data_IF_913567696727
#
_entry.id   IF_913567696727
#
_cell.length_a   1.000
_cell.length_b   1.000
_cell.length_c   1.000
_cell.angle_alpha   90.00
_cell.angle_beta   90.00
_cell.angle_gamma   90.00
#
_symmetry.space_group_name_H-M   'P 1'
#
loop_
_entity.id
_entity.type
_entity.pdbx_description
1 polymer ?
#
# COMPACT_ATOMS: atom_id res chain seq x y z
N UNK A 1 -11.59 15.30 -21.67
CA UNK A 1 -10.86 15.45 -20.42
C UNK A 1 -9.79 14.92 -20.09
N UNK A 2 -8.49 15.62 -19.62
CA UNK A 2 -7.06 14.53 -19.62
C UNK A 2 -6.93 13.55 -18.48
N UNK A 3 -6.00 12.74 -18.99
CA UNK A 3 -6.06 11.25 -17.84
C UNK A 3 -4.84 11.84 -16.95
N UNK A 4 -5.53 11.47 -15.10
CA UNK A 4 -5.02 11.81 -14.45
C UNK A 4 -3.71 10.57 -14.22
N UNK A 5 -2.14 11.81 -13.91
CA UNK A 5 -1.07 10.74 -13.75
C UNK A 5 -1.42 9.96 -12.33
N UNK A 6 -0.46 8.63 -12.19
CA UNK A 6 -0.52 8.54 -10.36
C UNK A 6 0.36 9.27 -9.85
N UNK A 7 -0.73 9.52 -8.68
CA UNK A 7 0.05 10.49 -7.54
C UNK A 7 1.38 9.68 -6.99
N UNK A 8 1.45 8.66 -6.68
CA UNK A 8 2.56 7.80 -6.31
C UNK A 8 4.17 7.79 -7.56
N UNK A 9 3.42 7.97 -8.49
CA UNK A 9 4.23 7.40 -9.72
C UNK A 9 5.41 9.19 -10.33
N UNK A 10 4.34 10.40 -10.03
CA UNK A 10 4.61 11.38 -10.49
C UNK A 10 5.80 12.01 -9.17
N UNK A 11 5.87 10.94 -7.96
CA UNK A 11 6.42 11.74 -6.61
C UNK A 11 7.81 10.74 -6.60
N UNK A 12 7.47 9.55 -7.36
CA UNK A 12 9.48 8.79 -7.38
C UNK A 12 10.26 9.51 -7.49
N UNK A 13 11.40 8.88 -6.51
CA UNK A 13 13.06 10.25 -6.53
C UNK A 13 12.52 11.26 -5.93
N UNK A 14 11.11 11.75 -5.61
CA UNK A 14 11.02 13.23 -4.96
C UNK A 14 10.62 12.75 -3.16
N UNK A 15 9.69 12.25 -3.28
CA UNK A 15 9.05 11.87 -1.73
C UNK A 15 8.92 10.63 -1.32
N UNK A 16 8.53 9.69 -2.33
CA UNK A 16 8.43 8.18 -2.54
C UNK A 16 9.81 7.68 -3.54
N UNK A 17 9.65 6.56 -2.82
CA UNK A 17 11.14 5.57 -3.54
C UNK A 17 10.72 4.20 -3.93
N UNK A 18 11.13 3.59 -4.59
CA UNK A 18 11.06 2.30 -5.79
C UNK A 18 10.66 1.06 -5.06
N UNK A 19 9.53 0.11 -4.89
CA UNK A 19 9.67 -0.74 -3.99
C UNK A 19 10.74 -1.76 -4.80
N UNK A 20 11.39 -1.92 -6.46
CA UNK A 20 12.62 -2.64 -6.30
C UNK A 20 13.71 -1.50 -6.52
N UNK A 21 14.46 -2.31 -5.84
CA UNK A 21 15.84 -1.55 -5.29
C UNK A 21 17.01 -2.52 -6.06
N UNK A 22 17.47 -2.50 -7.20
CA UNK A 22 18.25 -3.02 -7.46
C UNK A 22 19.10 -2.30 -8.85
N UNK A 23 20.23 -2.82 -9.42
CA UNK A 23 20.60 -2.54 -11.12
C UNK A 23 20.98 -4.03 -11.73
N UNK A 24 20.31 -3.81 -12.71
CA UNK A 24 20.82 -4.85 -13.30
C UNK A 24 21.91 -4.62 -15.25
N UNK A 25 22.30 -5.38 -15.93
CA UNK A 25 22.54 -4.97 -17.32
C UNK A 25 21.02 -5.01 -17.83
N UNK A 26 21.55 -4.64 -19.23
CA UNK A 26 20.86 -4.72 -20.46
C UNK A 26 19.98 -6.13 -20.39
N UNK A 27 20.57 -7.03 -20.60
CA UNK A 27 20.31 -8.67 -21.04
C UNK A 27 19.85 -8.72 -20.04
N UNK A 28 20.05 -8.66 -18.42
CA UNK A 28 19.62 -9.16 -16.99
C UNK A 28 18.07 -8.61 -16.95
N UNK A 29 17.92 -7.15 -17.23
CA UNK A 29 16.77 -6.61 -16.63
C UNK A 29 15.57 -6.88 -17.37
N UNK A 30 15.51 -7.87 -17.63
CA UNK A 30 13.86 -8.07 -18.50
C UNK A 30 13.37 -9.62 -17.33
N UNK A 31 14.91 -10.25 -17.23
CA UNK A 31 14.22 -11.59 -16.48
C UNK A 31 14.37 -10.95 -14.88
N UNK A 32 14.99 -10.18 -14.45
CA UNK A 32 14.58 -9.61 -13.15
C UNK A 32 13.58 -9.02 -12.89
N UNK A 33 12.56 -8.28 -13.68
CA UNK A 33 11.66 -7.49 -14.08
C UNK A 33 10.86 -8.54 -13.66
N UNK A 34 10.62 -9.55 -14.87
CA UNK A 34 9.31 -10.52 -14.85
C UNK A 34 9.25 -11.39 -13.65
N UNK A 35 10.80 -11.96 -13.07
CA UNK A 35 10.94 -12.90 -11.88
C UNK A 35 10.13 -11.74 -10.42
N UNK A 36 10.76 -10.44 -10.52
CA UNK A 36 9.74 -9.36 -9.33
C UNK A 36 8.51 -9.53 -9.24
N UNK A 37 7.95 -9.05 -10.88
CA UNK A 37 6.25 -9.30 -11.03
C UNK A 37 5.53 -10.46 -10.15
N UNK A 38 6.22 -11.66 -11.15
CA UNK A 38 5.67 -13.18 -10.78
C UNK A 38 5.57 -13.34 -9.48
N UNK A 39 6.95 -12.88 -8.49
CA UNK A 39 6.39 -13.12 -7.06
C UNK A 39 6.02 -12.14 -6.57
N UNK A 40 6.30 -10.77 -6.89
CA UNK A 40 5.08 -10.16 -6.15
C UNK A 40 3.23 -10.51 -6.24
N UNK A 41 3.38 -10.58 -7.41
CA UNK A 41 1.53 -11.06 -7.81
C UNK A 41 1.21 -12.69 -6.97
N UNK A 42 2.14 -13.53 -7.04
CA UNK A 42 2.21 -14.54 -6.08
C UNK A 42 2.09 -14.15 -4.10
N UNK A 43 2.56 -13.52 -3.95
CA UNK A 43 2.80 -13.29 -2.48
C UNK A 43 1.43 -12.25 -1.97
N UNK A 44 1.15 -11.57 -2.76
CA UNK A 44 -0.13 -10.81 -2.70
C UNK A 44 -1.49 -11.56 -3.01
N UNK A 45 -1.60 -12.60 -3.69
CA UNK A 45 -2.52 -13.79 -3.30
C UNK A 45 -2.25 -14.81 -2.54
N UNK A 46 -1.47 -15.07 -2.07
CA UNK A 46 -0.93 -16.00 -0.95
C UNK A 46 -1.36 -15.56 0.39
N UNK A 47 -1.34 -14.54 0.16
CA UNK A 47 -1.06 -13.07 1.66
C UNK A 47 -2.73 -12.49 1.83
N UNK A 48 -3.61 -12.76 1.10
CA UNK A 48 -5.05 -11.91 0.85
C UNK A 48 -4.92 -11.94 2.97
N UNK A 49 -4.88 -12.58 3.22
CA UNK A 49 -5.96 -12.51 4.81
C UNK A 49 -4.52 -12.04 6.14
N UNK A 50 -3.26 -11.63 5.32
CA UNK A 50 -2.93 -10.71 5.88
C UNK A 50 -2.36 -9.08 5.66
N UNK A 51 -3.66 -9.04 5.25
CA UNK A 51 -3.28 -7.18 4.50
C UNK A 51 -2.07 -6.80 4.07
N UNK A 52 -1.88 -7.22 3.35
CA UNK A 52 -0.64 -6.53 3.22
C UNK A 52 -0.36 -5.52 1.98
N UNK A 53 -0.01 -4.83 2.91
CA UNK A 53 0.42 -2.99 2.06
C UNK A 53 1.03 -2.76 1.13
N UNK A 54 2.65 -3.17 1.06
CA UNK A 54 3.37 -3.29 0.60
C UNK A 54 4.53 -4.06 0.34
N UNK A 55 5.20 -4.72 -1.12
CA UNK A 55 6.35 -5.79 -1.43
C UNK A 55 7.27 -5.12 -1.95
N UNK A 56 8.59 -4.91 -0.95
CA UNK A 56 9.68 -4.25 -1.28
C UNK A 56 10.79 -5.45 -1.51
N UNK A 57 11.60 -5.31 -2.63
CA UNK A 57 12.36 -6.26 -3.50
C UNK A 57 13.65 -5.38 -3.84
N UNK A 58 14.96 -6.19 -2.76
CA UNK A 58 16.59 -5.69 -3.06
C UNK A 58 17.09 -6.77 -3.43
N UNK A 59 17.89 -6.78 -4.87
CA UNK A 59 18.66 -7.80 -5.23
C UNK A 59 20.30 -7.45 -4.58
N UNK A 60 20.98 -8.28 -4.12
CA UNK A 60 22.33 -7.90 -3.77
C UNK A 60 22.90 -9.18 -5.04
N UNK A 61 23.82 -8.85 -5.31
CA UNK A 61 25.08 -10.20 -6.25
C UNK A 61 24.39 -11.16 -6.67
N UNK A 62 24.27 -12.22 -5.50
CA UNK A 62 23.55 -13.30 -5.43
C UNK A 62 22.49 -13.88 -4.89
N UNK A 63 21.89 -12.88 -3.85
CA UNK A 63 20.56 -13.52 -2.83
C UNK A 63 19.95 -12.09 -3.14
N UNK A 64 18.75 -12.17 -2.70
CA UNK A 64 17.36 -11.28 -2.52
C UNK A 64 16.86 -11.34 -1.02
N UNK A 65 16.85 -10.24 -0.83
CA UNK A 65 15.72 -9.60 0.21
C UNK A 65 14.53 -9.22 -0.26
N UNK A 66 13.62 -9.79 0.39
CA UNK A 66 11.95 -9.72 0.54
C UNK A 66 11.70 -8.69 1.07
N UNK A 67 11.11 -7.38 1.79
CA UNK A 67 10.35 -6.89 2.64
C UNK A 67 8.86 -6.83 2.51
N UNK A 68 8.34 -7.51 3.05
CA UNK A 68 6.51 -7.65 3.19
C UNK A 68 5.96 -6.50 4.21
N UNK A 69 5.93 -5.49 3.86
CA UNK A 69 4.82 -4.57 4.97
C UNK A 69 4.04 -4.85 5.20
N UNK A 70 3.24 -5.21 5.93
CA UNK A 70 2.06 -5.78 6.88
C UNK A 70 1.20 -5.37 8.12
N UNK A 71 -0.29 -5.02 8.07
CA UNK A 71 -0.75 -4.84 9.10
C UNK A 71 -1.15 -6.30 10.26
N UNK A 72 -0.61 -7.35 9.39
CA UNK A 72 -0.91 -8.49 10.58
C UNK A 72 0.22 -9.65 10.42
N UNK A 73 1.64 -9.25 10.83
CA UNK A 73 2.40 -10.01 10.83
C UNK A 73 2.56 -11.29 11.55
N UNK A 74 1.54 -11.87 12.17
CA UNK A 74 1.45 -13.10 12.66
C UNK A 74 0.56 -14.11 11.74
N UNK A 75 0.10 -13.69 11.03
CA UNK A 75 -0.26 -14.47 9.96
C UNK A 75 0.52 -14.78 8.95
N UNK A 76 1.36 -14.21 8.60
CA UNK A 76 2.43 -14.38 7.02
C UNK A 76 3.85 -14.90 8.30
N UNK A 77 3.88 -14.99 9.83
CA UNK A 77 4.84 -15.96 10.15
C UNK A 77 4.53 -17.31 10.45
N UNK A 78 2.95 -17.89 10.44
CA UNK A 78 2.07 -18.35 11.02
C UNK A 78 2.71 -19.26 11.97
N UNK A 79 2.65 -20.74 12.44
CA UNK A 79 2.94 -21.33 13.20
C UNK A 79 4.36 -22.07 13.65
N UNK A 80 5.03 -21.38 14.61
CA UNK A 80 6.42 -21.63 14.67
C UNK A 80 7.49 -21.33 13.29
N UNK A 81 6.93 -20.39 12.81
CA UNK A 81 7.46 -19.97 11.51
C UNK A 81 7.35 -21.00 10.24
N UNK A 82 6.54 -22.06 10.74
CA UNK A 82 6.46 -22.25 9.10
C UNK A 82 5.95 -22.37 8.42
N UNK A 83 5.13 -21.34 8.01
CA UNK A 83 4.80 -20.72 6.85
C UNK A 83 5.57 -19.62 6.01
N UNK A 84 6.24 -18.91 7.33
CA UNK A 84 7.64 -17.62 6.26
C UNK A 84 8.41 -19.05 5.61
N UNK A 85 8.96 -20.16 6.11
CA UNK A 85 9.84 -21.18 5.72
C UNK A 85 9.24 -21.46 4.27
N UNK A 86 7.98 -22.11 4.63
CA UNK A 86 7.68 -22.41 3.06
C UNK A 86 7.24 -21.23 2.29
N UNK A 87 7.19 -19.92 2.09
CA UNK A 87 6.99 -18.78 1.46
C UNK A 87 8.95 -18.49 0.85
N UNK A 88 9.66 -18.51 1.49
CA UNK A 88 11.03 -18.77 1.52
C UNK A 88 11.65 -19.29 0.09
N UNK A 89 11.39 -20.84 0.60
CA UNK A 89 11.35 -21.75 -0.28
C UNK A 89 10.69 -21.56 -1.94
N UNK A 90 9.58 -21.46 -1.91
CA UNK A 90 8.56 -21.46 -3.09
C UNK A 90 9.29 -20.09 -4.00
N UNK A 91 9.61 -18.65 -2.92
CA UNK A 91 10.15 -17.47 -3.67
C UNK A 91 11.25 -17.76 -4.46
N UNK A 92 12.11 -18.86 -3.32
CA UNK A 92 13.82 -18.89 -3.97
C UNK A 92 13.74 -19.45 -5.46
N UNK A 93 13.04 -20.40 -5.26
CA UNK A 93 12.55 -21.41 -6.98
C UNK A 93 12.14 -20.40 -7.56
N UNK A 94 11.29 -19.49 -7.78
CA UNK A 94 10.66 -18.40 -8.26
C UNK A 94 11.79 -17.81 -8.91
N UNK A 95 12.52 -16.64 -7.91
CA UNK A 95 13.35 -16.13 -8.42
C UNK A 95 14.81 -16.61 -8.84
N UNK A 96 15.21 -18.16 -8.43
CA UNK A 96 16.39 -18.70 -8.81
C UNK A 96 17.90 -18.20 -8.12
N UNK A 97 17.35 -17.89 -7.08
CA UNK A 97 18.23 -17.36 -5.82
C UNK A 97 17.60 -17.24 -4.84
N UNK A 98 19.19 -17.63 -3.99
CA UNK A 98 18.55 -17.75 -2.47
C UNK A 98 18.02 -15.95 -2.10
N UNK A 99 16.72 -16.27 -0.85
CA UNK A 99 15.78 -15.23 -0.89
C UNK A 99 15.86 -15.50 0.86
N UNK A 100 16.56 -13.83 1.31
CA UNK A 100 15.52 -13.78 2.45
C UNK A 100 14.39 -13.39 3.10
N UNK A 101 13.39 -13.09 3.28
CA UNK A 101 12.41 -12.81 3.93
C UNK A 101 11.99 -11.97 5.26
N UNK A 102 11.97 -10.52 5.00
CA UNK A 102 11.87 -9.76 6.31
C UNK A 102 10.69 -9.12 5.94
N UNK A 103 9.87 -9.11 7.37
CA UNK A 103 8.70 -9.01 7.54
C UNK A 103 8.96 -7.66 8.71
N UNK A 104 8.13 -6.12 8.20
CA UNK A 104 7.58 -5.36 8.77
C UNK A 104 5.89 -4.86 9.19
N UNK A 105 5.67 -4.59 10.01
CA UNK A 105 4.94 -4.15 10.85
C UNK A 105 4.79 -2.99 10.54
N UNK A 106 3.20 -2.35 9.96
CA UNK A 106 2.27 -1.45 9.74
C UNK A 106 1.52 -1.03 10.46
N UNK A 107 2.06 0.18 11.49
CA UNK A 107 1.50 0.25 12.42
C UNK A 107 0.26 1.07 12.60
N UNK A 108 -0.01 1.96 11.85
CA UNK A 108 -1.12 2.94 11.19
C UNK A 108 -1.56 2.13 9.69
N UNK A 109 -2.61 0.85 10.26
CA UNK A 109 -2.75 0.37 8.50
C UNK A 109 -4.34 1.46 7.96
N UNK A 110 -4.59 2.53 8.86
CA UNK A 110 -5.92 3.38 8.62
C UNK A 110 -4.86 4.21 8.00
N UNK A 111 -3.87 4.86 7.80
CA UNK A 111 -3.03 5.43 7.22
C UNK A 111 -2.85 5.08 5.49
N UNK A 112 -2.60 3.75 4.99
CA UNK A 112 -2.27 3.31 4.34
C UNK A 112 -3.28 2.64 3.12
N UNK A 113 -3.21 3.85 1.67
CA UNK A 113 -4.25 3.70 1.28
C UNK A 113 -4.47 2.41 0.66
N UNK A 114 -3.67 1.25 0.47
CA UNK A 114 -4.04 0.17 -0.04
C UNK A 114 -4.58 -0.81 1.00
N UNK A 115 -4.09 -0.45 2.02
CA UNK A 115 -5.57 -1.49 2.97
C UNK A 115 -6.60 -1.21 3.23
N UNK A 116 -6.15 0.60 3.18
CA UNK A 116 -7.95 1.10 3.56
C UNK A 116 -8.89 0.85 2.42
N UNK A 117 -8.08 0.90 0.91
CA UNK A 117 -8.82 0.55 -0.40
C UNK A 117 -9.04 -1.18 -0.06
N UNK A 118 -8.56 -1.81 0.38
CA UNK A 118 -8.97 -3.40 0.42
C UNK A 118 -9.86 -3.42 1.49
N UNK A 119 -9.94 -2.71 2.82
CA UNK A 119 -10.82 -2.87 4.02
C UNK A 119 -12.03 -2.40 2.99
N UNK A 120 -12.76 -1.51 2.24
CA UNK A 120 -13.48 -1.08 1.69
C UNK A 120 -14.51 -2.03 0.72
N UNK A 121 -13.19 -2.96 0.32
CA UNK A 121 -13.49 -4.04 -1.14
C UNK A 121 -14.44 -4.87 -0.13
N UNK A 122 -13.80 -5.24 1.08
CA UNK A 122 -14.18 -6.44 1.91
C UNK A 122 -15.54 -6.34 2.39
N UNK A 123 -15.52 -4.77 3.09
CA UNK A 123 -16.66 -4.47 3.02
C UNK A 123 -18.12 -4.41 2.14
N UNK A 124 -17.86 -4.22 0.87
CA UNK A 124 -18.98 -4.11 -0.07
C UNK A 124 -19.27 -5.50 -0.36
N UNK A 125 -18.10 -6.40 -0.72
CA UNK A 125 -18.23 -7.88 -1.05
C UNK A 125 -18.97 -8.07 -0.23
N UNK A 126 -19.08 -8.10 1.56
CA UNK A 126 -20.20 -8.27 2.65
C UNK A 126 -21.23 -7.51 2.47
N UNK A 127 -21.80 -6.86 1.13
CA UNK A 127 -22.93 -6.24 1.14
C UNK A 127 -23.16 -5.28 2.19
N UNK A 128 -22.59 -4.62 2.46
CA UNK A 128 -22.12 -3.49 3.52
C UNK A 128 -22.66 -1.99 2.64
N UNK A 129 -23.77 -1.53 2.89
CA UNK A 129 -24.16 0.25 2.04
C UNK A 129 -22.34 0.79 1.51
N UNK A 130 -22.18 0.85 0.31
CA UNK A 130 -21.27 2.26 0.01
C UNK A 130 -20.86 3.13 1.06
N UNK A 131 -22.00 3.90 1.36
CA UNK A 131 -21.92 5.28 2.10
C UNK A 131 -21.45 5.10 3.47
N UNK A 132 -22.10 3.87 3.98
CA UNK A 132 -21.58 3.68 5.76
C UNK A 132 -19.99 3.62 5.17
N UNK A 133 -19.66 2.72 4.29
CA UNK A 133 -18.32 1.76 4.89
C UNK A 133 -17.06 2.84 4.25
N UNK A 134 -17.19 3.97 3.49
CA UNK A 134 -16.52 5.28 2.91
C UNK A 134 -16.74 5.83 4.23
N UNK A 135 -18.05 6.72 4.48
CA UNK A 135 -17.57 7.35 5.80
C UNK A 135 -17.26 7.44 7.00
N UNK A 136 -17.39 5.80 7.35
CA UNK A 136 -16.29 5.31 8.68
C UNK A 136 -14.95 5.34 8.18
N UNK A 137 -14.28 5.43 7.17
CA UNK A 137 -13.13 5.22 6.64
C UNK A 137 -12.30 6.33 6.54
N UNK A 138 -13.46 7.33 6.05
CA UNK A 138 -13.24 8.92 6.06
C UNK A 138 -12.55 9.30 7.75
N UNK A 139 -13.79 9.33 8.50
CA UNK A 139 -13.35 9.30 10.01
C UNK A 139 -12.96 8.98 10.63
N UNK A 140 -12.21 7.72 10.56
CA UNK A 140 -10.73 6.94 11.26
C UNK A 140 -9.66 7.37 10.93
N UNK A 141 -9.11 7.57 9.41
CA UNK A 141 -8.18 8.45 9.22
C UNK A 141 -8.13 9.58 9.24
N UNK A 142 -9.62 11.13 9.50
CA UNK A 142 -9.13 12.32 10.19
C UNK A 142 -8.93 11.96 11.66
N UNK A 143 -9.28 11.08 11.90
CA UNK A 143 -8.90 10.78 14.07
C UNK A 143 -7.55 9.95 13.92
N UNK A 144 -6.76 9.79 13.01
CA UNK A 144 -5.35 9.38 12.92
C UNK A 144 -4.46 10.13 12.45
N UNK A 145 -4.76 11.25 12.55
CA UNK A 145 -4.02 12.78 11.92
C UNK A 145 -3.70 12.92 10.45
N UNK A 146 -4.33 11.96 9.42
CA UNK A 146 -4.68 12.60 7.82
C UNK A 146 -4.99 13.86 8.11
N UNK A 147 -3.61 14.49 7.12
CA UNK A 147 -4.50 15.96 6.40
C UNK A 147 -5.46 15.97 5.75
N UNK A 148 -5.92 15.15 4.75
CA UNK A 148 -6.92 14.99 4.05
C UNK A 148 -7.31 13.54 3.45
N UNK A 149 -8.18 13.10 2.84
CA UNK A 149 -8.46 11.49 2.32
C UNK A 149 -9.75 11.95 1.40
N UNK A 150 -9.04 11.22 0.43
CA UNK A 150 -10.12 11.13 -0.63
C UNK A 150 -10.17 9.49 -1.21
N UNK A 151 -11.79 9.54 -1.03
CA UNK A 151 -12.07 8.30 -1.46
C UNK A 151 -13.02 8.21 -3.02
N UNK A 152 -12.67 7.56 -3.88
CA UNK A 152 -13.87 7.38 -5.02
C UNK A 152 -14.07 6.05 -5.57
N UNK A 153 -16.01 5.72 -5.44
CA UNK A 153 -16.08 4.40 -5.95
C UNK A 153 -16.79 4.84 -7.16
N UNK A 154 -16.49 3.42 -7.96
CA UNK A 154 -16.96 3.50 -9.74
C UNK A 154 -18.02 2.34 -9.83
N UNK A 155 -18.94 2.09 -10.59
CA UNK A 155 -19.97 0.97 -10.73
C UNK A 155 -20.87 0.55 -10.42
N UNK A 156 -21.55 -0.72 -10.64
CA UNK A 156 -23.16 -0.69 -9.72
C UNK A 156 -22.94 0.04 -8.11
N UNK A 157 -23.26 1.03 -8.22
CA UNK A 157 -23.79 0.81 -6.31
C UNK A 157 -24.57 0.56 -5.87
N UNK A 158 -24.70 -0.49 -4.85
CA UNK A 158 -25.66 -0.98 -4.46
C UNK A 158 -26.44 -1.84 -4.99
N UNK A 159 -26.25 -1.86 -6.14
CA UNK A 159 -26.86 -2.74 -7.14
C UNK A 159 -28.08 -2.15 -8.40
N UNK A 160 -27.41 -0.90 -8.06
CA UNK A 160 -27.96 0.16 -9.31
C UNK A 160 -27.51 -0.57 -10.70
N UNK A 161 -28.71 -0.58 -11.85
CA UNK A 161 -28.69 -0.83 -13.45
C UNK A 161 -27.48 0.09 -13.87
N UNK A 162 -27.51 0.85 -13.51
CA UNK A 162 -26.64 1.89 -14.41
C UNK A 162 -25.52 2.13 -13.13
N UNK A 163 -24.70 2.01 -13.67
CA UNK A 163 -22.90 2.37 -12.99
C UNK A 163 -22.66 3.84 -12.88
N UNK A 164 -22.70 4.48 -11.91
CA UNK A 164 -21.79 5.48 -12.00
C UNK A 164 -20.54 5.58 -10.64
N UNK A 165 -20.02 6.68 -10.47
CA UNK A 165 -18.87 7.31 -9.95
C UNK A 165 -19.33 8.12 -8.97
N UNK A 166 -18.82 7.63 -7.43
CA UNK A 166 -19.33 8.97 -6.48
C UNK A 166 -18.00 8.96 -5.66
N UNK A 167 -17.60 10.14 -5.30
CA UNK A 167 -16.32 10.70 -4.19
C UNK A 167 -16.40 11.30 -3.09
N UNK A 168 -15.92 11.08 -2.18
CA UNK A 168 -16.09 11.83 -1.10
C UNK A 168 -14.52 12.04 -0.72
N UNK A 169 -14.38 13.55 0.01
CA UNK A 169 -13.29 14.01 0.65
C UNK A 169 -13.39 15.01 1.37
N UNK A 170 -12.59 14.44 2.37
CA UNK A 170 -12.67 15.46 3.78
C UNK A 170 -11.08 16.00 3.95
N UNK A 171 -10.56 16.79 4.24
CA UNK A 171 -9.47 18.07 4.37
C UNK A 171 -8.55 17.91 2.97
N UNK A 172 -7.57 18.19 2.85
CA UNK A 172 -6.99 18.69 1.79
C UNK A 172 -6.28 17.85 0.89
N UNK A 173 -6.32 17.48 0.07
CA UNK A 173 -5.54 16.74 -1.32
C UNK A 173 -4.62 16.87 -2.15
N UNK A 174 -3.70 18.03 -1.88
CA UNK A 174 -2.88 18.31 -2.88
C UNK A 174 -1.79 18.04 -3.95
N UNK A 175 -2.84 17.04 -5.07
CA UNK A 175 -2.19 16.10 -6.38
C UNK A 175 -0.99 16.78 -6.93
N UNK A 176 -1.14 18.01 -7.09
CA UNK A 176 -0.68 19.22 -7.68
C UNK A 176 0.95 19.44 -7.05
N UNK A 177 1.05 19.57 -5.93
CA UNK A 177 2.26 19.86 -4.90
C UNK A 177 3.00 18.10 -4.41
N UNK A 178 4.31 18.58 -5.42
CA UNK A 178 5.03 17.58 -5.16
C UNK A 178 5.52 17.11 -4.34
N UNK A 179 6.18 17.96 -3.19
CA UNK A 179 6.65 17.76 -1.89
C UNK A 179 5.17 17.39 -0.81
N UNK A 180 4.62 16.75 -1.45
CA UNK A 180 3.39 16.76 -0.37
C UNK A 180 3.46 14.99 -0.88
N UNK A 181 3.29 14.36 0.54
CA UNK A 181 3.07 12.71 0.88
C UNK A 181 1.58 12.34 0.66
N UNK A 182 1.57 11.85 -0.50
CA UNK A 182 0.27 11.52 -1.35
C UNK A 182 0.55 9.74 -1.44
N UNK A 183 -0.44 9.05 -0.55
CA UNK A 183 -0.77 8.06 -0.61
C UNK A 183 -1.60 7.31 -1.65
N UNK A 184 -1.60 6.34 -2.59
CA UNK A 184 -2.71 6.04 -3.80
C UNK A 184 -2.92 4.58 -3.73
N UNK A 185 -3.61 3.65 -3.62
CA UNK A 185 -4.17 2.80 -4.25
C UNK A 185 -5.27 2.56 -5.00
N UNK A 186 -5.60 1.75 -5.78
CA UNK A 186 -6.53 1.42 -6.62
C UNK A 186 -6.90 0.10 -6.22
N UNK A 187 -8.10 -0.44 -5.91
CA UNK A 187 -8.88 -2.04 -5.64
C UNK A 187 -10.04 -2.24 -6.48
N UNK A 188 -10.23 -3.34 -6.56
CA UNK A 188 -11.38 -4.04 -6.71
C UNK A 188 -12.24 -4.92 -6.24
N UNK A 189 -13.46 -4.59 -5.90
CA UNK A 189 -14.31 -5.38 -5.19
C UNK A 189 -15.25 -5.85 -5.89
N UNK A 190 -15.59 -7.74 -6.25
CA UNK A 190 -15.89 -8.14 -6.66
C UNK A 190 -17.44 -8.83 -6.16
N UNK A 191 -18.63 -8.09 -6.81
CA UNK A 191 -19.82 -7.74 -6.58
C UNK A 191 -20.85 -8.91 -7.24
N UNK A 192 -21.43 -9.41 -6.47
CA UNK A 192 -23.02 -10.17 -7.48
C UNK A 192 -23.11 -9.28 -8.66
N UNK A 193 -23.57 -7.93 -8.91
CA UNK A 193 -23.49 -7.45 -9.94
C UNK A 193 -22.54 -6.91 -10.79
N UNK A 194 -21.36 -7.12 -10.19
CA UNK A 194 -20.38 -6.48 -11.29
C UNK A 194 -19.02 -6.30 -10.40
N UNK A 195 -18.14 -5.62 -11.10
CA UNK A 195 -17.03 -5.25 -10.33
C UNK A 195 -17.13 -3.73 -10.06
N UNK A 196 -16.87 -3.25 -8.47
CA UNK A 196 -16.49 -1.68 -8.42
C UNK A 196 -15.01 -1.24 -7.91
N UNK A 197 -14.91 -0.59 -8.76
CA UNK A 197 -13.66 0.09 -8.45
C UNK A 197 -13.46 0.60 -7.86
N UNK A 198 -12.58 1.10 -6.93
CA UNK A 198 -12.38 1.62 -5.30
C UNK A 198 -10.97 2.57 -5.48
N UNK A 199 -10.94 3.51 -5.57
CA UNK A 199 -9.52 4.62 -5.50
C UNK A 199 -9.54 5.22 -4.21
N UNK A 200 -8.14 5.34 -3.44
CA UNK A 200 -7.95 5.99 -2.33
C UNK A 200 -7.00 7.01 -2.67
N UNK A 201 -6.72 7.73 -2.20
CA UNK A 201 -5.88 9.14 -1.78
C UNK A 201 -6.08 9.58 -0.38
N UNK A 202 -4.48 9.02 0.21
CA UNK A 202 -4.12 9.91 1.85
C UNK A 202 -3.17 10.42 1.72
N UNK A 203 -3.49 12.06 2.25
CA UNK A 203 -2.33 13.38 2.52
C UNK A 203 -1.90 13.35 3.61
N UNK A 204 -0.47 12.54 3.63
CA UNK A 204 -0.20 12.55 4.68
C UNK A 204 0.69 13.93 5.78
N UNK A 205 1.04 14.43 4.71
CA UNK A 205 1.54 16.24 4.92
C UNK A 205 2.52 16.48 3.56
N UNK A 206 3.19 17.29 3.85
CA UNK A 206 4.60 17.88 3.15
C UNK A 206 5.81 17.91 3.55
N UNK A 207 7.01 16.64 2.91
CA UNK A 207 7.90 16.86 3.30
C UNK A 207 9.13 18.36 2.69
N UNK A 208 9.73 18.74 3.05
CA UNK A 208 9.90 19.93 3.15
C UNK A 208 11.58 20.00 3.03
N UNK A 209 11.78 18.78 3.76
CA UNK A 209 13.34 18.71 3.71
C UNK A 209 14.17 17.81 3.24
N UNK A 210 14.32 17.39 1.96
CA UNK A 210 15.35 16.46 1.18
C UNK A 210 16.96 15.79 1.78
N UNK A 211 17.30 16.24 2.93
CA UNK A 211 18.23 15.99 3.80
C UNK A 211 17.94 15.33 4.93
N UNK A 212 16.80 15.02 5.09
CA UNK A 212 16.72 13.85 6.18
C UNK A 212 15.44 12.33 6.30
N UNK A 213 17.04 11.16 5.49
CA UNK A 213 16.41 10.53 5.45
C UNK A 213 15.27 9.74 6.23
N UNK A 214 13.98 9.03 5.82
CA UNK A 214 13.61 8.29 6.01
C UNK A 214 12.36 8.61 6.98
N UNK A 215 10.76 9.00 6.86
CA UNK A 215 9.84 9.37 7.79
C UNK A 215 9.69 8.72 8.94
N UNK A 216 10.62 7.44 9.20
CA UNK A 216 10.93 6.82 10.23
C UNK A 216 11.86 7.53 11.43
N UNK A 217 12.68 8.37 10.96
CA UNK A 217 13.47 9.63 12.23
C UNK A 217 12.29 10.92 12.71
N UNK A 218 11.71 10.95 11.82
CA UNK A 218 10.43 12.08 12.28
C UNK A 218 9.51 11.86 13.36
N UNK A 219 9.19 10.80 13.39
CA UNK A 219 8.41 10.31 14.42
C UNK A 219 8.90 9.82 15.85
N UNK A 220 10.30 9.27 15.70
CA UNK A 220 11.00 9.33 16.79
C UNK A 220 11.28 10.83 17.49
N UNK A 221 11.43 11.57 16.88
CA UNK A 221 11.73 13.27 17.32
C UNK A 221 10.91 13.84 17.92
N UNK A 222 9.23 13.56 17.24
CA UNK A 222 8.07 13.99 17.86
C UNK A 222 7.70 13.05 19.37
N UNK A 223 8.09 12.00 19.80
CA UNK A 223 7.70 11.38 20.78
C UNK A 223 8.71 11.76 22.26
N UNK A 224 10.11 12.34 21.61
CA UNK A 224 11.39 12.58 22.39
C UNK A 224 11.27 14.12 23.15
N UNK A 225 10.34 14.92 22.79
CA UNK A 225 10.06 16.42 22.79
C UNK A 225 9.05 16.19 23.79
N UNK A 226 8.17 15.06 23.92
CA UNK A 226 6.88 15.59 24.94
C UNK A 226 7.61 14.94 26.32
N UNK A 227 8.58 14.31 26.78
CA UNK A 227 8.96 13.64 27.55
C UNK A 227 9.80 14.46 28.95
N UNK A 228 9.67 15.93 28.03
CA UNK A 228 11.26 17.04 28.52
C UNK A 228 10.40 17.81 29.39
N UNK A 229 9.35 17.71 29.53
CA UNK A 229 8.35 18.88 30.76
C UNK A 229 7.34 18.04 31.31
N UNK A 230 7.78 17.59 32.54
CA UNK A 230 7.62 18.17 33.61
C UNK A 230 8.15 18.35 34.89
#
# INVERSE_FOLDING_TARGET
>A
MGQKVNPVGIRLGIVKDWDSKWYASSKDYSEYLLSDIAVRDFLFKELTSASVSRISIERLSNTAKVIIHTARPGIVIGKKGADIERLKNIVSEKMGVPVHISIEEVKQPELDARLVAENIAQQLEKRVMYRRAVKRVLGNASRLGALGIKVMVSGRLNGAEIARSEWYREGRVPLHTFRADVDYSSFRANTQYGVIGIKVWIFKGEILDHNKGTIEEVSKRGASKQIGKK
#
